data_IF_383763841865
#
_entry.id   IF_383763841865
#
_cell.length_a   1.000
_cell.length_b   1.000
_cell.length_c   1.000
_cell.angle_alpha   90.00
_cell.angle_beta   90.00
_cell.angle_gamma   90.00
#
_symmetry.space_group_name_H-M   'P 1'
#
loop_
_entity.id
_entity.type
_entity.pdbx_description
1 polymer ?
#
# COMPACT_ATOMS: atom_id res chain seq x y z
N UNK A 1 14.32 -11.02 45.20
CA UNK A 1 13.37 -9.55 45.04
C UNK A 1 14.15 -8.13 45.00
N UNK A 2 15.10 -7.93 45.74
CA UNK A 2 16.42 -7.10 45.44
C UNK A 2 16.79 -6.91 44.51
N UNK A 3 17.62 -7.95 43.85
CA UNK A 3 17.82 -8.06 42.38
C UNK A 3 17.08 -7.75 41.17
N UNK A 4 15.74 -8.44 41.29
CA UNK A 4 14.85 -7.98 40.98
C UNK A 4 14.53 -6.56 40.70
N UNK A 5 14.39 -5.38 41.69
CA UNK A 5 14.16 -4.62 41.76
C UNK A 5 14.85 -3.83 41.40
N UNK A 6 16.04 -4.05 41.36
CA UNK A 6 17.02 -3.40 40.99
C UNK A 6 17.24 -3.71 39.22
N UNK A 7 17.09 -4.24 38.70
CA UNK A 7 17.07 -4.66 37.20
C UNK A 7 15.67 -3.94 36.88
N UNK A 8 14.70 -3.77 37.45
CA UNK A 8 13.21 -3.17 36.70
C UNK A 8 14.08 -1.50 37.03
N UNK A 9 14.54 -0.99 37.77
CA UNK A 9 15.04 -0.09 38.27
C UNK A 9 16.39 0.39 36.64
N UNK A 10 17.13 -0.11 36.80
CA UNK A 10 18.04 -0.01 35.61
C UNK A 10 16.94 0.18 34.13
N UNK A 11 16.32 -0.71 34.39
CA UNK A 11 15.60 -1.19 32.92
C UNK A 11 14.84 0.49 32.36
N UNK A 12 14.01 0.54 33.42
CA UNK A 12 13.08 1.95 33.55
C UNK A 12 14.17 3.32 33.76
N UNK A 13 15.17 3.14 34.21
CA UNK A 13 16.31 4.59 33.78
C UNK A 13 16.78 4.69 32.00
N UNK A 14 17.07 3.50 31.69
CA UNK A 14 17.15 3.42 30.58
C UNK A 14 16.18 3.74 28.98
N UNK A 15 14.73 3.13 29.64
CA UNK A 15 13.96 3.79 28.82
C UNK A 15 13.59 5.25 28.86
N UNK A 16 13.95 6.06 30.47
CA UNK A 16 13.71 7.22 30.17
C UNK A 16 14.45 7.94 29.48
N UNK A 17 15.89 7.57 29.56
CA UNK A 17 17.02 8.11 28.36
C UNK A 17 16.94 8.06 27.15
N UNK A 18 16.50 6.96 26.61
CA UNK A 18 15.73 6.38 25.30
C UNK A 18 14.89 7.84 24.54
N UNK A 19 14.04 7.46 25.42
CA UNK A 19 12.22 8.93 25.52
C UNK A 19 13.16 9.90 25.12
N UNK A 20 13.68 10.58 26.30
CA UNK A 20 14.75 11.73 26.04
C UNK A 20 15.36 11.79 25.14
N UNK A 21 16.26 10.80 24.61
CA UNK A 21 16.92 10.94 23.51
C UNK A 21 15.87 10.71 22.03
N UNK A 22 14.79 10.06 21.87
CA UNK A 22 14.13 10.13 20.69
C UNK A 22 13.08 11.25 20.89
N UNK A 23 12.84 12.04 22.01
CA UNK A 23 12.18 13.27 21.98
C UNK A 23 12.91 14.46 21.51
N UNK A 24 14.17 14.34 21.75
CA UNK A 24 15.21 15.44 21.45
C UNK A 24 15.22 15.37 20.12
N UNK A 25 15.56 13.98 19.32
CA UNK A 25 15.40 14.08 17.90
C UNK A 25 14.31 14.45 17.27
N UNK A 26 13.12 14.14 18.05
CA UNK A 26 12.01 14.94 17.27
C UNK A 26 12.09 16.40 16.93
N UNK A 27 12.56 17.20 18.13
CA UNK A 27 12.65 18.57 18.22
C UNK A 27 13.48 19.39 17.25
N UNK A 28 14.82 18.42 16.63
CA UNK A 28 15.47 18.36 15.86
C UNK A 28 14.88 18.21 14.38
N UNK A 29 14.17 17.99 13.99
CA UNK A 29 13.43 17.64 12.50
C UNK A 29 12.77 19.16 12.24
N UNK A 30 12.66 20.33 11.28
CA UNK A 30 11.82 21.06 11.20
C UNK A 30 10.49 20.83 11.22
N UNK A 31 10.17 19.53 10.21
CA UNK A 31 8.54 19.22 10.40
C UNK A 31 8.61 17.66 10.02
N UNK A 32 7.68 17.45 10.58
CA UNK A 32 6.95 15.62 10.31
C UNK A 32 6.08 15.92 9.95
N UNK A 33 5.64 14.73 8.90
CA UNK A 33 4.46 14.50 7.94
C UNK A 33 4.06 13.36 8.20
N UNK A 34 2.72 12.91 9.26
CA UNK A 34 2.56 11.66 9.29
C UNK A 34 1.19 11.12 8.48
N UNK A 35 0.92 10.09 7.77
CA UNK A 35 0.60 9.58 6.20
C UNK A 35 -0.68 8.20 6.57
N UNK A 36 -1.68 8.79 6.89
CA UNK A 36 -2.50 7.40 7.82
C UNK A 36 -3.78 7.32 6.20
N UNK A 37 -4.47 6.29 6.67
CA UNK A 37 -5.48 5.89 6.18
C UNK A 37 -5.45 4.33 5.96
N UNK A 38 -6.47 3.98 4.87
CA UNK A 38 -6.52 2.58 4.45
C UNK A 38 -5.73 2.58 3.03
N UNK A 39 -6.10 2.80 2.33
CA UNK A 39 -5.58 2.96 0.96
C UNK A 39 -4.86 3.87 0.56
N UNK A 40 -3.86 4.01 -0.12
CA UNK A 40 -3.00 5.30 -1.01
C UNK A 40 -1.77 5.53 -0.15
N UNK A 41 -1.88 5.26 1.18
CA UNK A 41 -0.64 5.99 2.12
C UNK A 41 0.81 5.73 1.19
N UNK A 42 1.32 4.55 0.81
CA UNK A 42 2.75 4.88 0.35
C UNK A 42 3.01 6.23 -0.68
N UNK A 43 1.80 5.79 -1.91
CA UNK A 43 1.50 6.63 -2.62
C UNK A 43 1.88 7.60 -2.73
N UNK A 44 0.93 8.19 -1.71
CA UNK A 44 0.69 9.84 -1.21
C UNK A 44 1.96 10.25 -0.36
N UNK A 45 2.94 9.34 0.60
CA UNK A 45 4.25 9.57 1.08
C UNK A 45 5.03 10.07 -0.17
N UNK A 46 5.05 9.04 -1.16
CA UNK A 46 6.11 9.09 -2.47
C UNK A 46 5.48 10.52 -3.10
N UNK A 47 4.55 10.71 -3.31
CA UNK A 47 3.76 12.04 -4.35
C UNK A 47 4.24 13.30 -3.15
N UNK A 48 4.15 13.23 -1.76
CA UNK A 48 4.34 14.56 -0.83
C UNK A 48 6.06 14.49 -0.88
N UNK A 49 6.96 13.31 -0.51
CA UNK A 49 8.33 13.99 -0.82
C UNK A 49 8.50 14.57 -1.84
N UNK A 50 8.25 14.02 -3.24
CA UNK A 50 8.42 14.08 -4.59
C UNK A 50 8.50 15.77 -4.88
N UNK A 51 6.82 15.74 -4.15
CA UNK A 51 6.49 17.82 -4.66
C UNK A 51 7.42 18.63 -3.60
N UNK A 52 7.55 18.06 -2.47
CA UNK A 52 8.65 18.80 -1.43
C UNK A 52 9.50 19.20 -1.81
N UNK A 53 10.68 17.74 -2.27
CA UNK A 53 12.00 17.76 -2.92
C UNK A 53 12.03 19.04 -3.73
N UNK A 54 10.94 19.02 -4.87
CA UNK A 54 10.65 19.63 -6.02
C UNK A 54 10.50 21.52 -5.59
N UNK A 55 9.90 21.49 -4.40
CA UNK A 55 10.22 22.59 -3.72
C UNK A 55 11.41 23.44 -3.27
N UNK A 56 12.42 22.90 -3.26
CA UNK A 56 13.52 22.88 -2.79
C UNK A 56 14.18 22.22 -1.04
N UNK A 57 13.20 21.41 -0.35
CA UNK A 57 13.38 20.47 0.56
C UNK A 57 13.76 19.59 0.89
N UNK A 58 14.91 19.27 1.86
CA UNK A 58 15.46 18.27 1.78
C UNK A 58 14.16 16.92 2.93
N UNK A 59 14.24 16.28 1.98
CA UNK A 59 13.17 15.23 2.58
C UNK A 59 13.56 13.96 2.61
N UNK A 60 13.62 13.22 3.67
CA UNK A 60 13.73 11.50 3.97
C UNK A 60 12.30 11.35 4.47
N UNK A 61 11.86 10.48 3.04
CA UNK A 61 10.85 9.59 3.43
C UNK A 61 10.58 8.64 4.05
N UNK A 62 9.71 7.68 4.62
CA UNK A 62 9.30 6.29 4.80
C UNK A 62 8.55 5.64 4.26
N UNK A 63 8.41 4.67 3.73
CA UNK A 63 6.99 3.78 3.36
C UNK A 63 7.16 2.42 3.65
N UNK A 64 5.88 1.73 3.86
CA UNK A 64 5.59 0.66 4.32
C UNK A 64 4.84 -0.29 3.38
N UNK A 65 4.51 0.09 2.26
CA UNK A 65 3.48 -0.93 1.22
C UNK A 65 3.80 -2.29 0.78
N UNK A 66 4.20 -2.15 -0.45
CA UNK A 66 4.41 -3.35 -1.13
C UNK A 66 5.92 -4.09 -0.38
N UNK A 67 6.57 -3.28 -0.50
CA UNK A 67 7.82 -3.49 0.73
C UNK A 67 8.28 -1.87 0.94
N UNK A 68 9.12 -2.48 2.29
CA UNK A 68 9.68 -0.89 3.29
C UNK A 68 10.59 -0.15 2.67
N UNK A 69 10.40 1.15 2.41
CA UNK A 69 11.44 1.67 1.91
C UNK A 69 11.57 3.02 2.53
N UNK A 70 12.79 3.23 2.60
CA UNK A 70 13.76 4.48 2.79
C UNK A 70 14.05 5.29 1.70
N UNK A 71 13.06 6.71 1.42
CA UNK A 71 13.59 7.51 0.31
C UNK A 71 14.24 8.54 0.53
N UNK A 72 15.60 8.35 0.18
CA UNK A 72 16.40 9.67 0.65
C UNK A 72 16.20 10.95 0.20
N UNK A 73 16.72 12.04 0.44
CA UNK A 73 16.82 13.87 -0.04
C UNK A 73 17.34 13.63 -1.68
N UNK A 74 18.54 12.83 -1.44
CA UNK A 74 18.84 12.56 -2.81
C UNK A 74 17.88 11.40 -4.15
N UNK A 75 17.40 11.28 -3.62
CA UNK A 75 15.99 10.18 -4.49
C UNK A 75 16.65 8.43 -3.93
N UNK A 76 17.82 8.45 -3.72
CA UNK A 76 17.80 7.16 -3.37
C UNK A 76 16.99 6.70 -3.13
N UNK A 77 16.73 5.04 -3.31
CA UNK A 77 16.01 3.76 -1.99
C UNK A 77 16.64 3.02 -1.60
N UNK A 78 16.30 2.72 0.03
CA UNK A 78 16.92 1.91 0.26
C UNK A 78 15.86 0.96 0.92
N UNK A 79 16.13 -0.44 1.11
CA UNK A 79 14.89 -1.67 1.77
C UNK A 79 15.21 -1.49 2.98
N UNK A 80 14.32 -1.52 3.92
CA UNK A 80 14.07 -1.71 5.17
C UNK A 80 13.71 -3.30 5.58
N UNK A 81 15.42 -4.28 5.58
CA UNK A 81 15.53 -5.74 6.17
C UNK A 81 14.26 -5.61 7.31
N UNK A 82 13.92 -6.08 7.12
CA UNK A 82 13.26 -6.60 9.20
C UNK A 82 13.28 -8.30 9.01
N UNK A 83 14.37 -8.02 10.45
CA UNK A 83 14.51 -9.80 11.25
C UNK A 83 13.29 -10.46 12.13
N UNK A 84 12.08 -9.54 11.63
CA UNK A 84 10.86 -10.02 12.92
C UNK A 84 9.74 -9.51 11.79
N UNK A 85 8.19 -9.37 12.39
CA UNK A 85 7.33 -8.85 12.45
C UNK A 85 7.22 -7.15 11.79
N UNK A 86 6.60 -6.59 11.20
CA UNK A 86 6.73 -4.87 11.36
C UNK A 86 6.39 -4.42 12.67
N UNK A 87 6.87 -3.25 13.10
CA UNK A 87 7.00 -2.73 14.15
C UNK A 87 6.79 -1.20 14.05
N UNK A 88 6.12 -0.41 14.82
CA UNK A 88 6.09 0.87 15.34
C UNK A 88 7.24 1.49 15.53
N UNK A 89 7.84 0.77 16.55
CA UNK A 89 9.23 0.82 17.27
C UNK A 89 10.23 1.36 16.40
N UNK A 90 10.60 0.84 14.99
CA UNK A 90 10.82 1.30 13.86
C UNK A 90 11.41 2.82 13.57
N UNK A 91 10.34 2.90 13.83
CA UNK A 91 9.95 4.45 13.66
C UNK A 91 11.18 5.72 14.11
N UNK A 92 11.41 4.91 15.50
CA UNK A 92 12.83 5.48 16.35
C UNK A 92 14.91 5.61 15.47
N UNK A 93 14.51 4.66 14.87
CA UNK A 93 15.95 4.62 13.69
C UNK A 93 15.31 5.56 12.67
N UNK A 94 14.28 5.50 12.06
CA UNK A 94 14.09 6.48 11.06
C UNK A 94 13.85 7.81 11.05
N UNK A 95 13.44 8.68 12.37
CA UNK A 95 13.41 9.75 13.13
C UNK A 95 15.00 9.88 13.64
N UNK A 96 15.80 9.35 14.05
CA UNK A 96 17.27 9.01 14.29
C UNK A 96 18.12 9.48 13.26
N UNK A 97 17.96 8.92 11.83
CA UNK A 97 17.87 8.85 10.60
C UNK A 97 17.91 10.69 9.84
N UNK A 98 16.64 10.54 10.20
CA UNK A 98 16.38 12.27 9.44
C UNK A 98 17.10 12.92 10.40
N UNK A 99 17.34 13.17 11.21
CA UNK A 99 18.25 14.06 12.16
C UNK A 99 20.16 13.95 11.41
N UNK A 100 20.32 12.85 11.58
CA UNK A 100 21.46 12.61 10.81
C UNK A 100 21.96 13.39 9.55
N UNK A 101 20.63 12.97 8.58
CA UNK A 101 20.60 13.74 6.90
C UNK A 101 20.15 14.86 6.98
N UNK A 102 19.85 15.69 8.39
CA UNK A 102 19.49 17.07 8.49
C UNK A 102 18.30 17.94 7.46
N UNK A 103 17.33 16.54 7.67
CA UNK A 103 16.42 17.12 6.61
C UNK A 103 15.27 18.42 7.56
N UNK A 104 14.94 18.97 6.34
CA UNK A 104 13.78 20.15 6.49
C UNK A 104 12.49 18.96 6.66
N UNK A 105 12.13 18.01 6.07
CA UNK A 105 10.91 17.52 6.39
C UNK A 105 10.79 15.77 6.24
N UNK A 106 10.59 14.76 7.36
CA UNK A 106 10.18 13.72 7.49
C UNK A 106 8.98 13.43 7.06
N UNK A 107 8.63 12.65 6.22
CA UNK A 107 7.54 11.56 6.16
C UNK A 107 7.21 10.59 6.03
N UNK A 108 6.47 10.22 6.80
CA UNK A 108 6.19 8.71 6.98
C UNK A 108 4.50 7.97 7.28
N UNK A 109 5.05 6.91 6.28
CA UNK A 109 3.78 6.45 6.32
C UNK A 109 3.46 5.25 7.45
N UNK A 110 2.03 5.60 7.78
CA UNK A 110 1.58 4.88 9.14
C UNK A 110 1.09 3.47 9.02
N UNK A 111 1.79 2.34 9.85
CA UNK A 111 1.53 1.00 10.10
C UNK A 111 0.90 0.42 10.84
N UNK A 112 0.75 1.63 11.97
CA UNK A 112 -0.62 1.13 13.10
C UNK A 112 -1.64 0.51 12.43
N UNK A 113 -2.29 -0.29 13.23
CA UNK A 113 -3.61 -1.17 13.02
C UNK A 113 -4.57 -0.65 13.78
N UNK A 114 -3.95 -1.33 15.11
CA UNK A 114 -5.31 -1.27 16.32
C UNK A 114 -5.35 -0.20 17.04
N UNK A 115 -5.73 0.09 17.28
CA UNK A 115 -6.54 1.42 18.27
C UNK A 115 -4.61 1.84 19.47
N UNK A 116 -4.30 1.26 20.47
CA UNK A 116 -3.14 1.17 20.97
C UNK A 116 -1.87 1.62 20.12
N UNK A 117 -2.05 1.14 19.06
CA UNK A 117 -0.61 1.05 18.02
C UNK A 117 -0.82 2.49 17.65
N UNK A 118 -2.47 3.19 17.00
CA UNK A 118 -2.59 4.17 16.33
C UNK A 118 -2.28 5.38 17.38
N UNK A 119 -2.57 4.80 18.58
CA UNK A 119 -2.66 6.08 19.35
C UNK A 119 -0.86 6.30 19.68
N UNK A 120 0.13 5.31 19.86
CA UNK A 120 1.04 5.16 20.20
C UNK A 120 2.04 5.67 18.92
N UNK A 121 1.78 5.20 18.04
CA UNK A 121 2.65 5.24 16.64
C UNK A 121 2.54 7.19 16.71
N UNK A 122 1.49 7.92 16.85
CA UNK A 122 1.41 9.12 16.73
C UNK A 122 2.18 9.77 18.21
N UNK A 123 1.55 9.74 19.31
CA UNK A 123 1.84 10.27 20.77
C UNK A 123 3.25 9.71 21.30
N UNK A 124 3.82 8.56 20.96
CA UNK A 124 5.12 8.58 21.26
C UNK A 124 5.89 8.15 20.53
N UNK A 125 6.12 7.88 19.00
CA UNK A 125 7.32 8.00 18.29
C UNK A 125 7.49 8.98 17.04
N UNK A 126 6.04 9.79 16.80
CA UNK A 126 6.27 11.03 15.60
C UNK A 126 5.91 12.34 16.21
N UNK A 127 4.57 12.54 16.84
CA UNK A 127 4.22 14.08 17.20
C UNK A 127 4.47 14.87 16.17
N UNK A 128 3.43 14.97 15.16
CA UNK A 128 3.69 15.25 13.62
C UNK A 128 3.51 16.58 13.43
N UNK A 129 3.27 17.78 13.19
CA UNK A 129 3.23 18.96 12.68
C UNK A 129 2.20 18.63 11.36
N UNK A 130 1.93 17.69 10.59
CA UNK A 130 0.82 17.23 9.69
C UNK A 130 0.13 16.24 9.97
N UNK A 131 -0.57 16.02 10.04
CA UNK A 131 -1.56 14.92 9.84
C UNK A 131 -2.15 14.97 8.54
N UNK A 132 -1.80 13.56 7.46
CA UNK A 132 -2.41 13.59 6.41
C UNK A 132 -3.14 12.35 6.12
N UNK A 133 -4.91 12.05 6.23
CA UNK A 133 -5.76 11.14 5.86
C UNK A 133 -6.22 10.79 4.88
N UNK A 134 -5.81 9.38 3.95
CA UNK A 134 -6.20 9.50 2.40
C UNK A 134 -7.65 8.87 2.63
N UNK A 135 -8.11 8.16 3.16
CA UNK A 135 -9.38 7.71 2.96
C UNK A 135 -9.42 6.57 4.30
N UNK A 136 -11.22 6.23 4.54
CA UNK A 136 -11.88 4.92 5.24
C UNK A 136 -12.43 4.18 4.82
N UNK A 137 -11.73 2.80 4.69
CA UNK A 137 -12.20 1.70 4.10
C UNK A 137 -12.47 0.70 4.84
N UNK A 138 -13.40 -0.47 4.74
CA UNK A 138 -13.40 -1.46 5.27
C UNK A 138 -12.13 -2.41 5.24
N UNK A 139 -11.43 -2.66 6.08
CA UNK A 139 -9.95 -3.19 6.88
C UNK A 139 -9.27 -3.59 8.13
N UNK A 140 -9.15 -4.72 8.38
CA UNK A 140 -8.53 -5.18 9.71
C UNK A 140 -10.00 -4.97 10.93
N UNK A 141 -11.23 -5.46 10.20
CA UNK A 141 -12.84 -5.62 10.99
C UNK A 141 -12.07 -5.77 12.51
N UNK A 142 -11.93 -7.03 12.78
CA UNK A 142 -11.09 -7.99 13.86
C UNK A 142 -10.40 -6.64 14.50
N UNK A 143 -9.79 -5.77 14.62
CA UNK A 143 -8.51 -4.94 14.99
C UNK A 143 -9.08 -3.31 14.87
N UNK A 144 -10.02 -2.97 13.71
CA UNK A 144 -9.72 -1.73 13.37
C UNK A 144 -11.30 -0.88 14.10
N UNK A 145 -12.13 -1.80 14.08
CA UNK A 145 -14.04 -1.86 14.74
C UNK A 145 -14.39 -2.23 13.57
N UNK A 146 -15.76 -2.47 13.68
CA UNK A 146 -16.63 -3.83 12.60
C UNK A 146 -17.45 -2.26 11.90
N UNK A 147 -17.39 -1.75 11.40
CA UNK A 147 -17.92 -0.65 10.72
C UNK A 147 -17.01 0.98 9.98
N UNK A 148 -17.19 1.16 8.89
CA UNK A 148 -16.66 2.53 8.63
C UNK A 148 -16.32 3.49 9.46
N UNK A 149 -17.56 4.05 10.49
CA UNK A 149 -17.12 4.93 11.46
C UNK A 149 -16.03 4.49 12.60
N UNK A 150 -16.19 3.56 13.08
CA UNK A 150 -15.32 2.88 13.99
C UNK A 150 -13.78 2.86 13.50
N UNK A 151 -13.89 2.42 12.44
CA UNK A 151 -12.29 2.12 11.97
C UNK A 151 -12.16 4.01 11.62
N UNK A 152 -12.60 4.97 11.44
CA UNK A 152 -12.61 6.28 11.42
C UNK A 152 -12.03 6.32 12.84
N UNK A 153 -12.72 6.27 13.60
CA UNK A 153 -12.18 6.78 15.52
C UNK A 153 -11.72 6.02 15.42
N UNK A 154 -10.55 4.97 15.30
CA UNK A 154 -9.47 4.42 15.56
C UNK A 154 -8.73 4.65 14.76
N UNK A 155 -8.66 5.44 13.80
CA UNK A 155 -7.31 6.03 12.25
C UNK A 155 -7.13 7.30 13.70
N UNK A 156 -8.48 8.25 13.83
CA UNK A 156 -8.68 9.08 14.68
C UNK A 156 -7.62 9.82 15.46
N UNK A 157 -7.11 8.31 16.11
CA UNK A 157 -6.44 8.30 17.43
C UNK A 157 -5.00 8.45 17.22
N UNK A 158 -4.24 8.72 16.14
CA UNK A 158 -3.80 8.82 14.88
C UNK A 158 -3.25 10.70 15.43
N UNK A 159 -4.21 11.46 15.59
CA UNK A 159 -4.34 12.96 15.10
C UNK A 159 -3.40 13.54 16.23
N UNK A 160 -2.43 13.95 15.71
CA UNK A 160 -1.79 14.96 16.83
C UNK A 160 -2.55 15.83 17.81
N UNK A 161 -1.81 16.44 18.70
CA UNK A 161 -2.26 17.91 19.03
C UNK A 161 -1.69 19.09 18.60
N UNK A 162 -2.48 20.49 18.36
CA UNK A 162 -2.29 21.67 18.02
C UNK A 162 -1.01 21.46 16.63
N UNK A 163 -1.71 21.03 15.84
CA UNK A 163 -1.10 20.42 14.35
C UNK A 163 -1.93 20.57 13.28
N UNK A 164 -1.67 20.16 11.93
CA UNK A 164 -2.29 20.38 10.45
C UNK A 164 -2.58 19.05 10.04
N UNK A 165 -4.34 19.20 10.13
CA UNK A 165 -4.66 17.63 9.02
C UNK A 165 -5.79 18.08 8.13
N UNK A 166 -5.03 17.60 7.31
CA UNK A 166 -5.40 17.53 5.67
C UNK A 166 -5.85 16.03 5.22
N UNK A 167 -6.84 15.84 4.69
CA UNK A 167 -7.71 14.97 4.64
C UNK A 167 -8.54 14.72 3.23
N UNK A 168 -8.52 13.66 2.57
CA UNK A 168 -9.28 13.64 1.31
C UNK A 168 -10.63 12.34 1.62
N UNK A 169 -10.55 12.26 2.86
CA UNK A 169 -12.10 11.15 3.20
C UNK A 169 -12.92 11.62 3.00
N UNK A 170 -14.50 11.85 2.69
CA UNK A 170 -15.28 12.32 1.65
C UNK A 170 -16.53 11.84 3.07
N UNK A 171 -17.01 10.56 3.31
CA UNK A 171 -18.09 10.16 4.06
C UNK A 171 -17.85 10.85 4.92
N UNK A 172 -16.75 10.70 5.65
CA UNK A 172 -16.33 10.71 7.18
C UNK A 172 -15.58 12.38 7.44
N UNK A 173 -16.02 12.82 6.72
CA UNK A 173 -15.31 14.12 7.03
C UNK A 173 -15.63 14.82 8.36
N UNK A 174 -16.87 14.91 8.45
CA UNK A 174 -17.33 15.62 9.20
C UNK A 174 -16.40 14.55 10.53
N UNK A 175 -16.67 13.86 11.13
CA UNK A 175 -15.97 12.95 11.98
C UNK A 175 -14.67 13.22 11.96
N UNK A 176 -13.80 13.57 11.12
CA UNK A 176 -12.53 13.80 11.24
C UNK A 176 -11.87 15.07 11.45
N UNK A 177 -12.97 16.05 11.18
CA UNK A 177 -13.00 16.98 11.47
C UNK A 177 -13.62 17.45 12.92
N UNK A 178 -14.17 17.10 13.44
CA UNK A 178 -14.61 17.53 15.13
C UNK A 178 -13.79 16.64 15.74
N UNK A 179 -13.29 15.22 15.47
CA UNK A 179 -11.71 15.07 16.15
C UNK A 179 -10.51 15.52 16.15
N UNK A 180 -10.91 16.34 15.23
CA UNK A 180 -9.32 17.53 14.53
C UNK A 180 -9.45 18.54 15.61
N UNK A 181 -11.09 19.13 15.61
CA UNK A 181 -10.89 20.44 17.01
C UNK A 181 -10.93 19.77 18.04
N UNK A 182 -10.99 18.60 18.63
CA UNK A 182 -10.87 18.50 19.78
C UNK A 182 -9.55 18.57 20.46
N UNK A 183 -8.44 17.79 19.49
CA UNK A 183 -7.35 17.97 19.79
C UNK A 183 -6.40 19.48 19.24
N UNK A 184 -7.25 20.50 18.94
CA UNK A 184 -7.08 21.92 18.82
C UNK A 184 -5.77 22.02 17.33
N UNK A 185 -6.70 20.77 16.40
CA UNK A 185 -6.20 21.01 14.99
C UNK A 185 -6.42 21.67 14.16
N UNK A 186 -6.10 22.13 12.76
CA UNK A 186 -6.50 22.64 12.16
C UNK A 186 -6.57 21.80 10.99
N UNK A 187 -7.71 21.77 10.39
CA UNK A 187 -8.39 21.23 9.36
C UNK A 187 -8.78 21.54 8.36
N UNK A 188 -8.30 20.87 7.09
CA UNK A 188 -8.64 21.19 5.41
C UNK A 188 -8.68 19.79 5.01
N UNK A 189 -10.15 20.06 4.21
CA UNK A 189 -10.40 18.97 2.90
C UNK A 189 -10.04 19.49 1.88
N UNK A 190 -9.85 18.42 1.36
CA UNK A 190 -8.94 18.54 -0.36
C UNK A 190 -10.24 18.33 -1.27
N UNK A 191 -11.17 18.62 -1.33
CA UNK A 191 -12.30 18.45 -2.12
C UNK A 191 -12.32 19.46 -3.01
N UNK A 192 -11.83 20.47 -2.59
CA UNK A 192 -11.80 21.88 -3.80
C UNK A 192 -10.60 21.69 -4.67
N UNK A 193 -10.21 20.36 -4.77
CA UNK A 193 -8.65 20.13 -5.24
C UNK A 193 -8.94 19.51 -6.49
N UNK A 194 -9.29 19.82 -7.61
CA UNK A 194 -9.53 19.35 -9.05
C UNK A 194 -8.37 18.56 -9.70
N UNK A 195 -8.20 17.30 -10.35
CA UNK A 195 -6.95 17.20 -10.82
C UNK A 195 -7.65 17.00 -12.36
N UNK A 196 -6.91 17.63 -13.04
CA UNK A 196 -7.81 17.26 -14.85
C UNK A 196 -6.93 16.09 -15.36
N UNK A 197 -7.50 15.82 -16.60
CA UNK A 197 -7.37 14.46 -17.24
C UNK A 197 -5.71 14.48 -17.77
N UNK A 198 -5.23 15.42 -18.39
CA UNK A 198 -4.27 15.86 -18.90
C UNK A 198 -3.07 16.40 -18.07
N UNK A 199 -3.45 16.54 -16.96
CA UNK A 199 -2.06 16.05 -15.38
C UNK A 199 -2.58 14.92 -14.79
N UNK A 200 -3.34 14.20 -14.89
CA UNK A 200 -3.45 12.59 -15.11
C UNK A 200 -2.52 11.94 -15.78
N UNK A 201 -2.62 12.51 -17.24
CA UNK A 201 -1.69 11.97 -18.25
C UNK A 201 -0.13 12.00 -18.28
N UNK A 202 0.21 13.12 -17.26
CA UNK A 202 1.35 13.24 -17.72
C UNK A 202 2.25 12.00 -16.33
N UNK A 203 1.53 11.75 -15.57
CA UNK A 203 2.32 11.14 -14.83
C UNK A 203 2.65 9.66 -15.74
N UNK A 204 3.53 8.93 -15.70
CA UNK A 204 4.12 7.55 -16.39
C UNK A 204 3.26 6.71 -15.92
N UNK A 205 3.02 6.73 -14.60
CA UNK A 205 2.17 5.78 -13.99
C UNK A 205 0.80 5.71 -13.65
N UNK A 206 0.08 5.06 -12.84
CA UNK A 206 -1.33 5.23 -12.13
C UNK A 206 -1.20 5.81 -10.77
N UNK A 207 -2.04 6.79 -10.91
CA UNK A 207 -1.90 7.66 -9.75
C UNK A 207 -2.96 8.52 -9.75
N UNK A 208 -3.91 7.78 -8.21
CA UNK A 208 -5.08 8.18 -8.03
C UNK A 208 -5.23 9.77 -7.59
N UNK A 209 -6.07 10.75 -8.15
CA UNK A 209 -6.45 11.64 -8.11
C UNK A 209 -6.29 12.32 -6.34
N UNK A 210 -7.45 11.97 -5.59
CA UNK A 210 -7.28 11.95 -4.13
C UNK A 210 -5.82 11.87 -3.24
N UNK A 211 -4.80 11.21 -3.79
CA UNK A 211 -3.60 11.26 -3.70
C UNK A 211 -2.63 12.03 -3.62
N UNK A 212 -2.60 12.85 -5.22
CA UNK A 212 -2.38 13.89 -5.94
C UNK A 212 -2.48 15.26 -4.89
N UNK A 213 -4.22 15.31 -4.59
CA UNK A 213 -4.91 16.41 -4.04
C UNK A 213 -4.42 16.43 -2.88
N UNK A 214 -4.43 15.71 -2.04
CA UNK A 214 -3.38 15.71 -0.70
C UNK A 214 -1.81 15.68 -0.81
N UNK A 215 -1.33 15.37 -1.48
CA UNK A 215 0.39 16.06 -1.94
C UNK A 215 0.31 17.35 -2.35
N UNK A 216 -0.77 17.63 -3.57
CA UNK A 216 -0.85 19.35 -3.55
C UNK A 216 -1.62 20.20 -2.71
N UNK A 217 -2.00 19.58 -1.77
CA UNK A 217 -2.81 20.82 -0.39
C UNK A 217 -1.38 20.58 0.79
N UNK A 218 -0.68 19.77 0.66
CA UNK A 218 0.19 19.69 1.62
C UNK A 218 1.40 20.51 1.08
N UNK A 219 2.14 20.81 0.04
CA UNK A 219 3.01 21.27 -0.67
C UNK A 219 2.36 23.01 -1.01
N UNK A 220 1.03 23.18 -0.52
CA UNK A 220 0.52 24.24 0.08
C UNK A 220 1.15 25.12 1.37
N UNK A 221 0.94 24.31 2.14
CA UNK A 221 1.52 24.28 3.34
C UNK A 221 2.95 24.77 3.63
N UNK A 222 3.61 24.06 2.90
CA UNK A 222 5.48 24.64 2.81
C UNK A 222 5.06 25.70 1.86
N UNK A 223 4.29 26.67 1.51
CA UNK A 223 4.52 27.45 0.22
C UNK A 223 5.20 26.94 -0.90
N UNK A 224 4.70 25.85 -1.66
CA UNK A 224 5.27 25.60 -2.99
C UNK A 224 4.05 25.84 -3.50
N UNK A 225 3.97 26.32 -5.26
CA UNK A 225 2.99 26.22 -5.68
C UNK A 225 2.70 25.32 -6.35
N UNK A 226 1.23 25.04 -7.56
CA UNK A 226 1.27 23.51 -8.16
C UNK A 226 2.00 23.06 -8.86
N UNK A 227 2.60 24.22 -9.89
CA UNK A 227 2.96 23.70 -11.24
C UNK A 227 4.36 23.01 -10.73
N UNK A 228 5.05 23.21 -9.68
CA UNK A 228 6.44 23.32 -8.81
C UNK A 228 5.79 21.42 -7.88
N UNK A 229 5.17 21.69 -7.21
CA UNK A 229 4.52 20.61 -6.84
C UNK A 229 4.46 19.12 -7.93
N UNK A 230 3.55 19.49 -8.76
CA UNK A 230 3.63 18.56 -9.75
C UNK A 230 4.43 18.11 -10.45
N UNK A 231 5.77 18.89 -10.78
CA UNK A 231 6.71 18.62 -11.91
C UNK A 231 7.47 17.89 -10.57
N UNK A 232 7.50 18.39 -9.14
CA UNK A 232 7.96 16.97 -8.58
C UNK A 232 7.41 15.33 -8.88
N UNK A 233 6.47 15.51 -8.66
CA UNK A 233 5.32 14.45 -8.26
C UNK A 233 5.13 13.11 -9.42
N UNK A 234 5.58 13.78 -10.61
CA UNK A 234 5.82 13.51 -12.26
C UNK A 234 7.18 12.13 -12.21
N UNK A 235 8.30 13.04 -11.46
CA UNK A 235 9.69 11.89 -11.18
C UNK A 235 8.94 10.77 -10.34
N UNK A 236 8.35 11.05 -9.42
CA UNK A 236 8.08 10.14 -8.17
C UNK A 236 8.16 8.56 -8.37
N UNK A 237 8.94 8.14 -7.62
CA UNK A 237 9.48 6.33 -8.05
C UNK A 237 7.91 5.69 -7.63
N UNK A 238 8.09 4.21 -7.87
CA UNK A 238 6.45 3.55 -7.54
C UNK A 238 7.21 2.75 -6.36
N UNK A 239 5.88 2.64 -5.48
CA UNK A 239 5.62 1.51 -4.59
C UNK A 239 6.26 0.08 -5.91
N UNK A 240 7.13 -0.59 -5.41
CA UNK A 240 7.63 -2.17 -5.99
C UNK A 240 5.87 -3.13 -6.53
N UNK A 241 4.90 -2.67 -6.00
CA UNK A 241 3.86 -3.71 -6.07
C UNK A 241 2.96 -3.00 -7.03
N UNK A 242 2.84 -1.21 -7.45
CA UNK A 242 2.21 -0.79 -8.67
C UNK A 242 2.01 -1.95 -9.92
N UNK A 243 0.59 -1.15 -10.25
CA UNK A 243 0.03 -1.83 -11.27
C UNK A 243 1.31 -2.50 -12.20
N UNK A 244 1.23 -3.65 -12.91
CA UNK A 244 2.49 -4.46 -13.77
C UNK A 244 2.00 -4.78 -14.94
N UNK A 245 2.21 -4.80 -16.36
CA UNK A 245 1.96 -5.76 -17.46
C UNK A 245 3.13 -6.42 -17.79
N UNK A 246 3.18 -7.91 -17.93
CA UNK A 246 3.89 -8.30 -18.28
C UNK A 246 4.02 -9.57 -19.44
N UNK A 247 4.61 -9.69 -20.64
CA UNK A 247 4.41 -10.34 -21.55
C UNK A 247 5.17 -11.74 -21.29
N UNK A 248 4.47 -12.74 -21.24
CA UNK A 248 5.61 -13.48 -21.33
C UNK A 248 5.29 -14.62 -22.67
N UNK A 249 6.21 -14.67 -23.67
CA UNK A 249 6.03 -15.25 -24.41
C UNK A 249 6.27 -16.88 -24.63
N UNK A 250 5.69 -17.72 -24.43
CA UNK A 250 5.91 -19.44 -24.26
C UNK A 250 5.96 -20.37 -25.55
N UNK A 251 6.59 -20.83 -25.68
CA UNK A 251 6.52 -21.80 -27.42
C UNK A 251 5.17 -22.07 -27.19
N UNK A 252 3.75 -22.42 -26.83
CA UNK A 252 2.14 -22.66 -27.28
C UNK A 252 1.69 -21.35 -27.22
N UNK A 253 1.75 -20.40 -26.60
CA UNK A 253 0.85 -19.56 -26.21
C UNK A 253 1.35 -17.62 -25.97
N UNK A 254 1.41 -17.08 -26.04
CA UNK A 254 1.24 -16.00 -25.33
C UNK A 254 0.58 -15.69 -23.71
N UNK A 255 1.02 -15.45 -23.10
CA UNK A 255 0.72 -15.07 -21.54
C UNK A 255 0.81 -13.55 -21.26
N UNK A 256 -0.17 -12.56 -21.39
CA UNK A 256 -0.43 -11.26 -20.43
C UNK A 256 -0.61 -11.84 -18.86
N UNK A 257 0.26 -11.03 -18.02
CA UNK A 257 0.42 -11.36 -16.43
C UNK A 257 0.37 -9.42 -16.09
N UNK A 258 -0.90 -9.67 -15.51
CA UNK A 258 -1.54 -8.11 -15.24
C UNK A 258 -0.92 -8.56 -13.36
N UNK A 259 -0.28 -7.82 -13.21
CA UNK A 259 0.30 -7.48 -11.35
C UNK A 259 -0.77 -6.33 -10.76
N UNK A 260 -1.62 -6.98 -10.49
CA UNK A 260 -2.40 -6.38 -9.41
C UNK A 260 -2.39 -6.32 -8.14
N UNK A 261 -1.54 -7.30 -7.72
CA UNK A 261 -1.39 -8.01 -6.18
C UNK A 261 -1.35 -6.85 -5.28
N UNK A 262 -0.95 -5.59 -5.34
CA UNK A 262 -0.86 -4.64 -4.60
C UNK A 262 -2.33 -3.50 -3.81
N UNK A 263 -3.47 -4.50 -4.97
CA UNK A 263 -4.78 -4.61 -4.29
C UNK A 263 -5.51 -5.52 -3.18
N UNK A 264 -4.76 -5.06 -2.17
CA UNK A 264 -5.50 -6.76 -0.98
C UNK A 264 -6.77 -6.15 -1.14
N UNK A 265 -7.63 -5.58 -1.23
CA UNK A 265 -9.13 -5.42 -1.21
C UNK A 265 -10.04 -5.59 -2.40
N UNK A 266 -11.19 -5.71 -2.30
CA UNK A 266 -12.64 -5.70 -3.16
C UNK A 266 -12.57 -4.42 -4.12
N UNK A 267 -12.55 -3.34 -3.26
CA UNK A 267 -13.19 -2.39 -3.92
C UNK A 267 -11.81 -1.65 -4.67
N UNK A 268 -10.77 -1.66 -4.40
CA UNK A 268 -9.53 -1.13 -5.02
C UNK A 268 -9.42 -2.05 -6.24
N UNK A 269 -9.84 -3.50 -5.90
CA UNK A 269 -9.34 -4.60 -6.90
C UNK A 269 -10.32 -4.15 -8.30
N UNK A 270 -11.70 -4.10 -8.22
CA UNK A 270 -12.55 -3.63 -9.00
C UNK A 270 -12.47 -1.75 -9.75
N UNK A 271 -11.79 -1.17 -9.05
CA UNK A 271 -11.37 -0.18 -9.74
C UNK A 271 -10.09 -0.20 -10.73
N UNK A 272 -9.05 -1.41 -10.34
CA UNK A 272 -8.22 -1.61 -11.47
C UNK A 272 -8.30 -2.73 -12.45
N UNK A 273 -9.74 -3.41 -12.18
CA UNK A 273 -10.54 -4.17 -13.29
C UNK A 273 -11.40 -3.76 -13.94
N UNK A 274 -11.98 -2.98 -13.87
CA UNK A 274 -12.90 -2.27 -14.63
C UNK A 274 -11.90 -1.00 -15.44
N UNK A 275 -10.71 -0.40 -15.09
CA UNK A 275 -9.87 -0.13 -16.04
C UNK A 275 -9.32 -1.45 -17.33
N UNK A 276 -8.51 -1.95 -16.43
CA UNK A 276 -7.65 -2.74 -17.48
C UNK A 276 -8.63 -3.65 -18.17
N UNK A 277 -9.77 -3.94 -18.11
CA UNK A 277 -10.88 -5.02 -18.66
C UNK A 277 -10.96 -4.25 -19.70
N UNK A 278 -11.11 -2.47 -19.87
CA UNK A 278 -11.65 -2.23 -21.29
C UNK A 278 -9.92 -1.94 -22.42
N UNK A 279 -8.69 -1.95 -21.90
CA UNK A 279 -7.72 -2.58 -22.72
C UNK A 279 -7.57 -3.59 -23.17
N UNK A 280 -8.28 -4.47 -23.12
CA UNK A 280 -8.08 -6.11 -23.03
C UNK A 280 -7.34 -5.77 -24.98
N UNK A 281 -8.20 -5.58 -25.26
CA UNK A 281 -8.40 -5.33 -26.91
C UNK A 281 -7.01 -4.86 -27.27
N UNK A 282 -6.38 -4.12 -26.68
CA UNK A 282 -5.21 -3.41 -26.70
C UNK A 282 -3.96 -4.08 -26.61
N UNK A 283 -3.82 -5.30 -25.98
CA UNK A 283 -3.14 -6.04 -25.36
C UNK A 283 -2.50 -7.18 -26.54
N UNK A 284 -1.32 -7.26 -26.73
CA UNK A 284 -0.60 -8.37 -27.81
C UNK A 284 -0.73 -9.89 -27.23
N UNK A 285 -2.53 -10.06 -27.68
CA UNK A 285 -2.96 -11.37 -27.56
C UNK A 285 -4.26 -11.65 -28.14
N UNK A 286 -4.16 -12.75 -28.82
CA UNK A 286 -5.90 -13.24 -29.71
C UNK A 286 -6.49 -14.12 -29.05
N UNK A 287 -7.66 -14.15 -29.23
CA UNK A 287 -8.76 -14.99 -28.42
C UNK A 287 -8.65 -15.24 -26.84
N UNK A 288 -7.92 -14.35 -26.11
CA UNK A 288 -7.41 -15.34 -25.06
C UNK A 288 -8.45 -15.33 -23.64
N UNK A 289 -7.78 -16.18 -23.25
CA UNK A 289 -8.95 -17.04 -22.15
C UNK A 289 -8.15 -16.07 -20.88
N UNK A 290 -9.35 -15.90 -20.18
CA UNK A 290 -9.10 -14.62 -18.92
C UNK A 290 -9.14 -15.35 -17.38
N UNK A 291 -7.79 -15.09 -16.84
CA UNK A 291 -7.83 -16.06 -15.84
C UNK A 291 -7.95 -15.25 -14.24
N UNK A 292 -8.39 -15.42 -13.29
CA UNK A 292 -8.52 -15.10 -12.10
C UNK A 292 -7.21 -15.60 -11.52
N UNK A 293 -6.32 -14.86 -11.01
CA UNK A 293 -5.19 -15.16 -9.83
C UNK A 293 -5.09 -14.76 -8.52
N UNK A 294 -5.73 -15.50 -7.47
CA UNK A 294 -6.05 -14.64 -6.25
C UNK A 294 -5.03 -15.27 -5.43
N UNK A 295 -4.43 -14.50 -4.75
CA UNK A 295 -3.34 -14.73 -3.47
C UNK A 295 -3.64 -14.23 -2.11
N UNK A 296 -3.45 -15.12 -1.00
CA UNK A 296 -4.38 -15.33 0.27
C UNK A 296 -3.33 -15.36 1.36
N UNK A 297 -3.38 -14.15 2.29
CA UNK A 297 -2.77 -14.09 3.57
C UNK A 297 -3.75 -14.90 4.32
N UNK A 298 -2.61 -15.42 5.51
CA UNK A 298 -3.80 -15.96 6.57
C UNK A 298 -4.37 -15.33 7.56
N UNK A 299 -3.88 -13.86 7.87
CA UNK A 299 -4.74 -13.18 8.84
C UNK A 299 -5.98 -11.73 8.60
N UNK A 300 -5.98 -12.33 7.22
CA UNK A 300 -7.27 -11.60 6.39
C UNK A 300 -8.07 -12.52 5.72
N UNK A 301 -8.40 -13.75 6.96
CA UNK A 301 -9.73 -14.26 6.62
C UNK A 301 -11.45 -13.85 6.11
N UNK A 302 -11.62 -12.57 6.60
CA UNK A 302 -12.69 -11.84 6.01
C UNK A 302 -12.72 -11.81 4.81
N UNK A 303 -11.36 -11.19 4.00
CA UNK A 303 -11.87 -11.18 2.97
C UNK A 303 -12.26 -12.08 1.64
N UNK A 304 -11.99 -12.95 2.33
CA UNK A 304 -12.40 -14.71 1.35
C UNK A 304 -13.87 -14.12 0.77
N UNK A 305 -14.68 -13.78 1.60
CA UNK A 305 -16.13 -13.71 1.12
C UNK A 305 -16.43 -12.46 0.26
N UNK A 306 -15.45 -11.35 0.47
CA UNK A 306 -15.48 -9.82 -0.44
C UNK A 306 -14.97 -10.15 -1.86
N UNK A 307 -13.69 -11.20 -1.61
CA UNK A 307 -13.28 -11.57 -2.90
C UNK A 307 -13.87 -12.52 -3.92
N UNK A 308 -14.60 -13.30 -2.96
CA UNK A 308 -15.46 -14.46 -3.99
C UNK A 308 -16.56 -13.67 -4.61
N UNK A 309 -17.06 -12.42 -4.31
CA UNK A 309 -18.01 -11.96 -4.58
C UNK A 309 -17.32 -10.84 -5.85
N UNK A 310 -16.31 -10.30 -5.50
CA UNK A 310 -15.40 -9.55 -6.98
C UNK A 310 -14.74 -10.68 -7.97
N UNK A 311 -14.97 -11.83 -7.62
CA UNK A 311 -14.60 -13.14 -8.73
C UNK A 311 -15.91 -14.11 -9.20
N UNK A 312 -16.72 -13.56 -8.73
CA UNK A 312 -17.97 -14.51 -9.59
C UNK A 312 -19.00 -13.65 -10.12
N UNK A 313 -18.78 -12.39 -10.12
CA UNK A 313 -19.46 -11.26 -10.81
C UNK A 313 -19.54 -12.04 -12.28
N UNK A 314 -20.54 -11.71 -13.26
CA UNK A 314 -21.05 -12.51 -14.14
C UNK A 314 -19.89 -12.26 -15.35
N UNK A 315 -19.28 -12.97 -16.47
CA UNK A 315 -18.46 -13.12 -17.50
C UNK A 315 -17.02 -12.07 -17.61
N UNK A 316 -16.22 -12.28 -15.87
CA UNK A 316 -15.44 -11.70 -16.16
C UNK A 316 -14.32 -12.65 -16.09
N UNK A 317 -14.11 -13.90 -15.76
CA UNK A 317 -13.11 -15.53 -15.60
C UNK A 317 -13.66 -16.14 -16.24
N UNK A 318 -12.99 -16.52 -17.33
CA UNK A 318 -12.73 -18.23 -17.65
C UNK A 318 -12.45 -19.06 -16.79
N UNK A 319 -11.53 -19.25 -16.14
CA UNK A 319 -10.62 -19.59 -14.64
C UNK A 319 -10.34 -19.04 -13.33
N UNK A 320 -9.70 -19.95 -12.28
CA UNK A 320 -9.64 -19.38 -11.24
C UNK A 320 -8.17 -20.54 -11.04
N UNK A 321 -7.14 -19.42 -10.49
CA UNK A 321 -5.62 -19.98 -10.03
C UNK A 321 -5.82 -19.25 -8.88
N UNK A 322 -5.16 -20.19 -7.46
CA UNK A 322 -5.49 -20.04 -5.92
C UNK A 322 -4.64 -20.40 -5.39
N UNK A 323 -3.91 -19.21 -4.50
CA UNK A 323 -2.78 -19.46 -4.32
C UNK A 323 -2.15 -18.87 -2.61
N UNK A 324 -1.33 -19.23 -2.02
CA UNK A 324 -1.01 -18.82 -0.64
C UNK A 324 -2.08 -19.22 0.10
N UNK A 325 -2.33 -18.64 1.78
CA UNK A 325 -2.46 -19.62 2.85
C UNK A 325 -4.14 -20.61 3.09
N UNK A 326 -4.75 -19.09 2.30
CA UNK A 326 -6.12 -19.80 2.12
C UNK A 326 -6.62 -20.16 0.90
N UNK A 327 -6.04 -20.54 -0.06
CA UNK A 327 -6.76 -21.34 -1.31
C UNK A 327 -7.42 -22.31 -0.98
N UNK A 328 -7.53 -23.34 -0.26
CA UNK A 328 -8.02 -24.33 0.08
C UNK A 328 -10.11 -24.48 0.30
N UNK A 329 -9.71 -22.70 1.55
CA UNK A 329 -11.15 -22.45 1.90
C UNK A 329 -11.85 -21.50 1.03
N UNK A 330 -11.06 -20.77 -0.01
CA UNK A 330 -11.12 -19.92 -1.17
C UNK A 330 -12.08 -20.96 -2.00
N UNK A 331 -11.28 -22.06 -2.67
CA UNK A 331 -11.87 -23.12 -3.65
C UNK A 331 -13.13 -23.43 -3.10
N UNK A 332 -13.12 -23.54 -2.08
CA UNK A 332 -14.48 -24.48 -1.44
C UNK A 332 -16.22 -23.42 -1.44
N UNK A 333 -14.95 -22.28 -1.49
CA UNK A 333 -16.33 -20.59 -1.36
C UNK A 333 -16.92 -20.67 -2.79
N UNK A 334 -15.97 -20.72 -3.76
CA UNK A 334 -16.18 -20.48 -5.06
C UNK A 334 -16.87 -21.45 -5.68
N UNK A 335 -16.81 -22.88 -5.30
CA UNK A 335 -17.93 -23.89 -5.70
C UNK A 335 -18.54 -23.83 -5.62
N UNK A 336 -19.10 -24.20 -4.04
CA UNK A 336 -20.11 -23.47 -3.76
C UNK A 336 -20.99 -21.90 -4.64
N UNK A 337 -20.45 -21.06 -5.10
CA UNK A 337 -21.21 -19.97 -5.91
C UNK A 337 -21.00 -20.29 -7.11
N UNK A 338 -20.43 -20.85 -7.79
CA UNK A 338 -20.05 -21.50 -9.31
C UNK A 338 -20.88 -22.86 -9.83
N UNK A 339 -21.43 -23.37 -9.00
CA UNK A 339 -22.02 -24.45 -8.79
C UNK A 339 -21.08 -26.06 -9.50
N UNK A 340 -19.41 -25.52 -9.49
CA UNK A 340 -18.49 -26.16 -10.01
C UNK A 340 -18.48 -26.32 -11.81
N UNK A 341 -19.37 -25.35 -12.39
CA UNK A 341 -19.11 -25.08 -13.91
C UNK A 341 -18.20 -24.67 -14.49
N UNK A 342 -16.80 -24.01 -13.44
CA UNK A 342 -15.80 -23.18 -13.98
C UNK A 342 -14.25 -23.64 -13.19
N UNK A 343 -13.47 -24.07 -13.79
CA UNK A 343 -11.78 -24.44 -13.29
C UNK A 343 -11.46 -23.82 -12.46
N UNK A 344 -11.30 -24.69 -11.12
CA UNK A 344 -10.84 -23.48 -9.86
C UNK A 344 -9.20 -24.93 -9.55
N UNK A 345 -8.61 -24.02 -10.00
CA UNK A 345 -7.05 -24.84 -9.80
C UNK A 345 -6.25 -24.24 -8.95
N UNK A 346 -5.75 -25.01 -8.02
CA UNK A 346 -5.08 -24.63 -6.80
C UNK A 346 -3.21 -24.47 -7.11
N UNK A 347 -2.73 -23.57 -6.84
CA UNK A 347 -1.26 -23.49 -7.00
C UNK A 347 -1.01 -23.75 -6.09
N UNK A 348 -0.03 -24.95 -5.83
CA UNK A 348 1.14 -25.19 -4.86
C UNK A 348 2.51 -24.95 -5.07
N UNK A 349 3.18 -23.48 -4.73
CA UNK A 349 4.29 -23.36 -5.08
C UNK A 349 5.32 -24.12 -3.95
N UNK A 350 4.60 -24.38 -2.74
CA UNK A 350 5.71 -25.36 -2.20
C UNK A 350 6.34 -26.56 -2.60
N UNK A 351 5.82 -26.96 -3.30
CA UNK A 351 6.11 -28.35 -4.27
C UNK A 351 7.53 -27.94 -5.25
N UNK A 352 7.39 -26.73 -5.44
CA UNK A 352 8.74 -26.20 -6.46
C UNK A 352 10.20 -25.72 -5.84
N UNK A 353 10.55 -26.68 -4.98
CA UNK A 353 11.78 -26.20 -3.68
C UNK A 353 12.88 -26.11 -4.60
N UNK A 354 13.31 -26.52 -5.98
CA UNK A 354 14.23 -26.42 -7.22
C UNK A 354 13.51 -26.08 -8.31
N UNK A 355 14.08 -25.68 -9.12
CA UNK A 355 13.74 -25.15 -10.64
C UNK A 355 12.24 -24.65 -10.65
N UNK A 356 12.33 -22.95 -9.66
CA UNK A 356 11.07 -22.49 -9.40
C UNK A 356 10.63 -21.92 -10.95
N UNK A 357 11.06 -21.36 -11.82
CA UNK A 357 10.83 -20.81 -12.80
C UNK A 357 10.21 -21.31 -13.84
N UNK A 358 10.97 -22.64 -13.88
CA UNK A 358 10.96 -23.74 -15.54
C UNK A 358 9.54 -24.30 -14.94
N UNK A 359 9.03 -25.04 -13.84
CA UNK A 359 8.03 -25.69 -13.14
C UNK A 359 6.91 -24.38 -13.11
N UNK A 360 6.95 -22.81 -12.90
CA UNK A 360 5.94 -22.46 -13.62
C UNK A 360 5.32 -21.78 -14.77
N UNK A 361 6.70 -21.63 -15.50
CA UNK A 361 6.76 -21.55 -17.18
C UNK A 361 5.93 -22.80 -17.46
N UNK A 362 6.35 -24.18 -17.23
CA UNK A 362 5.49 -25.23 -17.63
C UNK A 362 4.03 -25.34 -16.90
N UNK A 363 3.92 -25.08 -15.31
CA UNK A 363 2.66 -24.68 -15.82
C UNK A 363 1.76 -24.16 -16.07
N UNK A 364 2.22 -22.85 -16.35
CA UNK A 364 1.23 -21.72 -17.23
C UNK A 364 1.14 -22.20 -18.71
N UNK A 365 2.11 -22.56 -19.19
CA UNK A 365 1.69 -23.06 -20.92
C UNK A 365 1.12 -24.63 -20.52
N UNK A 366 0.72 -25.30 -19.76
CA UNK A 366 0.46 -26.47 -19.40
C UNK A 366 -1.44 -25.85 -19.07
N UNK A 367 -2.05 -24.78 -18.90
CA UNK A 367 -3.06 -25.09 -18.54
C UNK A 367 -4.11 -25.12 -19.96
N UNK A 368 -5.43 -25.53 -19.38
CA UNK A 368 -6.68 -25.67 -20.34
C UNK A 368 -6.51 -24.68 -21.00
N UNK A 369 -7.07 -25.11 -22.31
CA UNK A 369 -6.92 -24.61 -23.47
C UNK A 369 -5.51 -24.36 -24.34
N UNK A 370 -4.82 -24.03 -25.73
CA UNK A 370 -3.86 -23.50 -26.12
C UNK A 370 -3.95 -22.30 -26.64
N UNK A 371 -5.25 -21.55 -25.91
CA UNK A 371 -5.35 -19.88 -26.48
C UNK A 371 -4.28 -19.27 -25.81
N UNK A 372 -4.02 -17.75 -26.21
CA UNK A 372 -3.67 -16.72 -25.20
C UNK A 372 -3.93 -16.85 -24.06
N UNK A 373 -3.24 -16.36 -22.88
CA UNK A 373 -3.63 -15.97 -21.67
C UNK A 373 -3.59 -14.44 -20.93
N UNK A 374 -4.71 -14.15 -20.57
CA UNK A 374 -4.47 -12.76 -19.90
C UNK A 374 -4.58 -13.65 -18.01
N UNK A 375 -3.82 -13.36 -17.17
CA UNK A 375 -4.04 -13.51 -15.86
C UNK A 375 -3.62 -12.55 -15.28
N UNK A 376 -5.08 -11.80 -14.22
CA UNK A 376 -5.05 -10.84 -13.67
C UNK A 376 -4.72 -11.05 -12.03
N UNK A 377 -3.95 -11.07 -11.85
CA UNK A 377 -3.33 -11.27 -10.71
C UNK A 377 -3.57 -10.38 -9.37
N UNK A 378 -4.77 -10.68 -8.05
CA UNK A 378 -5.12 -9.87 -7.15
C UNK A 378 -4.77 -10.72 -5.91
N UNK A 379 -4.81 -9.43 -5.25
CA UNK A 379 -5.05 -10.26 -3.38
C UNK A 379 -4.18 -9.70 -2.82
N UNK A 380 -3.42 -10.41 -2.38
CA UNK A 380 -1.83 -10.40 -1.35
C UNK A 380 -0.36 -9.94 -1.86
N UNK A 381 0.30 -9.18 -2.11
CA UNK A 381 1.20 -9.33 -2.91
C UNK A 381 2.22 -10.25 -1.94
N UNK A 382 2.54 -10.57 -0.72
CA UNK A 382 3.53 -11.55 -0.07
C UNK A 382 3.14 -12.74 -0.41
N UNK A 383 4.25 -13.32 -0.40
CA UNK A 383 4.16 -14.88 -0.22
C UNK A 383 4.68 -15.83 -1.35
N UNK A 384 3.12 -16.38 -1.91
CA UNK A 384 2.89 -16.87 -3.96
C UNK A 384 3.29 -16.19 -4.25
N UNK A 385 2.24 -15.10 -4.15
CA UNK A 385 2.58 -13.72 -5.02
C UNK A 385 3.85 -12.83 -5.41
N UNK A 386 4.69 -13.10 -4.39
CA UNK A 386 6.19 -11.94 -4.56
C UNK A 386 6.74 -13.26 -5.62
N UNK A 387 6.44 -14.60 -5.32
CA UNK A 387 7.76 -15.93 -6.13
C UNK A 387 6.66 -15.71 -7.86
N UNK A 388 5.52 -15.55 -7.88
CA UNK A 388 4.98 -15.53 -9.50
C UNK A 388 5.15 -14.37 -10.26
N UNK A 389 4.86 -13.10 -9.34
CA UNK A 389 5.67 -11.54 -9.69
C UNK A 389 6.92 -11.53 -10.09
N UNK A 390 7.71 -12.04 -9.34
CA UNK A 390 8.95 -12.17 -9.44
C UNK A 390 9.86 -13.17 -11.16
N UNK A 391 8.77 -14.60 -10.78
CA UNK A 391 8.77 -14.88 -12.35
C UNK A 391 8.71 -14.20 -13.36
N UNK A 392 7.82 -13.48 -13.26
CA UNK A 392 6.82 -12.52 -14.77
C UNK A 392 8.08 -11.77 -14.88
N UNK A 393 8.41 -11.39 -13.78
CA UNK A 393 9.28 -9.77 -14.02
C UNK A 393 11.07 -10.23 -14.82
N UNK A 394 11.23 -11.80 -14.66
CA UNK A 394 12.58 -11.96 -14.78
C UNK A 394 12.11 -12.69 -16.30
N UNK A 395 11.46 -13.68 -16.61
CA UNK A 395 10.74 -14.28 -17.35
C UNK A 395 9.95 -13.64 -18.86
N UNK A 396 9.53 -12.56 -18.46
CA UNK A 396 8.68 -11.68 -19.18
C UNK A 396 9.32 -10.28 -19.96
N UNK A 397 8.77 -10.25 -20.37
CA UNK A 397 8.66 -8.25 -21.05
C UNK A 397 7.77 -7.40 -20.66
N UNK A 398 8.48 -6.10 -19.58
CA UNK A 398 7.53 -5.35 -19.27
C UNK A 398 6.64 -4.56 -20.45
N UNK A 399 5.31 -4.38 -20.36
CA UNK A 399 4.76 -3.72 -21.64
C UNK A 399 4.36 -2.56 -20.75
N UNK A 400 3.87 -1.17 -21.15
CA UNK A 400 2.91 -0.30 -21.15
C UNK A 400 1.40 -0.34 -21.70
N UNK A 401 0.66 0.17 -20.92
CA UNK A 401 -0.78 -0.47 -21.61
C UNK A 401 -2.09 0.53 -20.83
#
# INVERSE_FOLDING_TARGET
MKIIALMALIIIIIGIFERKKHNKNLHNIPSIIHVNGIRGKSSTTRLISAALRSGGLKVLAKTTGSAARIIYPDQSEKEIIRHGPPSISEQKKIVQLAVEEEVDVLVIECMAVSPEIQWSSENLFLNADYMIITNVRNDHLDKMGNNLLEIAETISLSLPYNSNVISSEKKLARLIKEKSEMRNNQYSSTDNITISKEELQLFEKEVFADNIACAIKTAQCFNIDRKTALKGMFSATEDPGSLKYYLLKEKNRNIIFINAFAANDRDSTEIIWNRVSKNFDNLPVENASIYALINHRSDRGFRLKEFAEFLTKKNRFNAYLLSGALKFRQRRLLKKILNSQKNILNLNLSIFALNKFNKLSNYFNNLESNEDLIIFGCGNIHGDAEIISKFFSESGVEIKC
#
